data_IF_611071528051
#
_entry.id   IF_611071528051
#
_cell.length_a   1.000
_cell.length_b   1.000
_cell.length_c   1.000
_cell.angle_alpha   90.00
_cell.angle_beta   90.00
_cell.angle_gamma   90.00
#
_symmetry.space_group_name_H-M   'P 1'
#
loop_
_entity.id
_entity.type
_entity.pdbx_description
1 polymer ?
#
# COMPACT_ATOMS: atom_id res chain seq x y z
N UNK A 1 1.22 28.71 3.46
CA UNK A 1 0.79 28.05 3.21
C UNK A 1 0.20 28.11 3.38
N UNK A 2 0.12 28.04 3.35
CA UNK A 2 -0.69 28.37 3.56
C UNK A 2 -1.24 27.87 3.98
N UNK A 3 -1.47 28.24 3.71
CA UNK A 3 -1.86 27.58 3.94
C UNK A 3 -2.89 27.61 3.69
N UNK A 4 -2.79 28.12 3.81
CA UNK A 4 -3.24 27.98 4.44
C UNK A 4 -3.68 27.55 4.28
N UNK A 5 -3.92 27.88 4.21
CA UNK A 5 -4.43 27.58 3.59
C UNK A 5 -4.72 26.76 3.14
N UNK A 6 -3.86 26.80 3.09
CA UNK A 6 -4.09 25.72 2.07
C UNK A 6 -5.11 24.77 2.75
N UNK A 7 -5.89 24.75 3.23
CA UNK A 7 -6.76 24.08 3.35
C UNK A 7 -7.44 23.76 2.21
N UNK A 8 -7.96 24.74 1.65
CA UNK A 8 -8.76 24.71 0.56
C UNK A 8 -8.12 23.88 -0.60
N UNK A 9 -6.92 23.69 -0.15
CA UNK A 9 -6.13 23.44 -1.87
C UNK A 9 -5.93 21.48 -0.58
N UNK A 10 -6.61 21.03 0.20
CA UNK A 10 -6.62 20.05 0.46
C UNK A 10 -6.77 18.83 -0.87
N UNK A 11 -6.34 17.68 -1.14
CA UNK A 11 -6.72 16.71 -1.48
C UNK A 11 -8.30 15.74 -2.30
N UNK A 12 -9.25 15.77 -2.79
CA UNK A 12 -10.12 15.30 -2.79
C UNK A 12 -10.19 14.35 -3.77
N UNK A 13 -10.99 13.41 -3.73
CA UNK A 13 -10.78 11.24 -4.19
C UNK A 13 -11.94 11.48 -5.07
N UNK A 14 -12.19 11.07 -6.46
CA UNK A 14 -13.21 10.48 -6.59
C UNK A 14 -13.72 8.87 -6.06
N UNK A 15 -14.60 8.49 -6.11
CA UNK A 15 -14.83 7.30 -5.31
C UNK A 15 -14.10 6.12 -6.19
N UNK A 16 -13.82 6.04 -7.33
CA UNK A 16 -12.66 4.93 -7.93
C UNK A 16 -11.65 5.20 -7.28
N UNK A 17 -10.85 6.42 -7.15
CA UNK A 17 -9.64 6.71 -6.83
C UNK A 17 -9.60 6.08 -5.28
N UNK A 18 -10.31 6.74 -4.54
CA UNK A 18 -10.65 5.97 -3.20
C UNK A 18 -10.12 4.45 -3.05
N UNK A 19 -10.93 4.40 -4.15
CA UNK A 19 -11.15 2.48 -3.82
C UNK A 19 -9.63 2.14 -4.25
N UNK A 20 -8.94 2.48 -5.27
CA UNK A 20 -7.16 2.19 -5.39
C UNK A 20 -6.94 2.50 -4.17
N UNK A 21 -6.59 3.55 -3.93
CA UNK A 21 -6.04 3.93 -2.17
C UNK A 21 -6.23 2.88 -1.29
N UNK A 22 -7.50 2.66 -1.02
CA UNK A 22 -8.03 1.75 0.11
C UNK A 22 -7.43 0.75 -0.24
N UNK A 23 -7.47 0.02 -1.34
CA UNK A 23 -6.89 -1.43 -1.92
C UNK A 23 -8.25 -2.34 -2.10
N UNK A 24 -9.51 -1.54 -2.11
CA UNK A 24 -10.64 -2.48 -2.08
C UNK A 24 -11.32 -1.32 -3.00
N UNK A 25 -12.93 -2.58 -3.07
CA UNK A 25 -14.06 -2.09 -4.44
C UNK A 25 -14.26 -1.15 -4.48
N UNK A 26 -15.06 -0.54 -5.43
CA UNK A 26 -15.97 0.95 -5.53
C UNK A 26 -16.92 0.43 -4.35
N UNK A 27 -17.85 -0.79 -4.36
CA UNK A 27 -19.00 -0.67 -3.97
C UNK A 27 -18.65 -0.96 -2.76
N UNK A 28 -17.69 -1.44 -2.05
CA UNK A 28 -16.70 -1.59 -0.70
C UNK A 28 -17.23 0.28 -0.16
N UNK A 29 -16.01 1.22 -0.78
CA UNK A 29 -16.38 2.51 -0.65
C UNK A 29 -17.27 3.14 -0.59
N UNK A 30 -18.56 2.80 -1.45
CA UNK A 30 -19.77 3.30 -1.32
C UNK A 30 -20.63 2.85 -0.33
N UNK A 31 -20.70 2.06 0.24
CA UNK A 31 -21.40 0.75 1.71
C UNK A 31 -20.57 1.83 2.52
N UNK A 32 -19.33 2.19 2.64
CA UNK A 32 -18.51 3.10 3.63
C UNK A 32 -19.01 4.64 3.71
N UNK A 33 -19.42 4.97 2.45
CA UNK A 33 -19.78 6.69 2.68
C UNK A 33 -21.44 6.86 3.21
N UNK A 34 -22.32 5.46 2.65
CA UNK A 34 -23.14 5.01 2.92
C UNK A 34 -23.69 5.16 4.27
N UNK A 35 -22.27 4.16 4.99
CA UNK A 35 -22.92 4.19 6.51
C UNK A 35 -22.48 5.04 7.08
N UNK A 36 -21.53 6.62 6.89
CA UNK A 36 -20.99 7.66 7.50
C UNK A 36 -19.50 6.97 8.03
N UNK A 37 -18.85 5.93 7.56
CA UNK A 37 -17.89 5.79 7.81
C UNK A 37 -16.70 6.48 7.48
N UNK A 38 -16.92 6.62 5.80
CA UNK A 38 -16.17 7.38 5.29
C UNK A 38 -17.11 8.90 5.04
N UNK A 39 -16.23 10.34 4.86
CA UNK A 39 -17.19 11.59 4.99
C UNK A 39 -16.68 11.57 3.47
N UNK A 40 -17.99 11.93 2.88
CA UNK A 40 -18.09 11.88 1.65
C UNK A 40 -18.72 13.80 1.25
N UNK A 41 -18.54 14.51 0.14
CA UNK A 41 -19.17 15.49 0.03
C UNK A 41 -19.48 15.63 -1.60
N UNK A 42 -20.55 16.48 -1.78
CA UNK A 42 -20.59 16.92 -3.61
C UNK A 42 -19.81 17.48 -3.91
N UNK A 43 -19.29 17.17 -5.04
CA UNK A 43 -18.96 18.74 -6.10
C UNK A 43 -20.01 19.76 -5.88
N UNK A 44 -19.69 20.79 -6.77
CA UNK A 44 -20.61 21.65 -7.55
C UNK A 44 -21.12 21.07 -8.36
N UNK A 45 -20.66 19.99 -9.14
CA UNK A 45 -21.31 19.08 -10.35
C UNK A 45 -22.31 18.05 -9.68
N UNK A 46 -22.15 17.82 -8.75
CA UNK A 46 -23.21 17.15 -8.25
C UNK A 46 -22.42 15.12 -7.84
N UNK A 47 -20.73 15.69 -8.42
CA UNK A 47 -20.38 14.26 -8.27
C UNK A 47 -19.83 14.26 -6.68
N UNK A 48 -19.64 13.11 -6.23
CA UNK A 48 -19.52 12.32 -5.02
C UNK A 48 -17.58 12.37 -4.94
N UNK A 49 -17.30 13.32 -3.82
CA UNK A 49 -15.53 12.81 -3.78
C UNK A 49 -15.46 13.04 -2.02
N UNK A 50 -14.33 12.04 -1.98
CA UNK A 50 -13.86 11.97 -0.76
C UNK A 50 -12.83 13.05 -0.59
N UNK A 51 -13.09 13.61 0.79
CA UNK A 51 -11.49 14.47 1.01
C UNK A 51 -10.83 13.41 1.75
N UNK A 52 -9.36 14.19 1.24
CA UNK A 52 -8.40 13.48 1.33
C UNK A 52 -7.83 13.25 2.82
N UNK A 53 -8.00 14.15 3.43
CA UNK A 53 -8.05 14.00 5.05
C UNK A 53 -8.63 12.72 6.05
N UNK A 54 -10.18 12.78 5.59
CA UNK A 54 -10.79 11.99 6.43
C UNK A 54 -10.03 10.61 5.25
N UNK A 55 -10.10 10.82 4.44
CA UNK A 55 -9.43 9.17 3.77
C UNK A 55 -8.41 8.54 4.76
N UNK A 56 -7.38 9.73 4.95
CA UNK A 56 -6.22 9.56 5.60
C UNK A 56 -6.48 9.06 6.93
N UNK A 57 -7.46 9.85 7.55
CA UNK A 57 -7.83 9.21 8.76
C UNK A 57 -8.17 8.14 9.16
N UNK A 58 -9.22 7.83 8.18
CA UNK A 58 -9.44 6.39 8.19
C UNK A 58 -8.82 5.21 7.82
N UNK A 59 -7.75 5.64 7.19
CA UNK A 59 -6.36 4.53 6.65
C UNK A 59 -6.06 4.13 7.95
N UNK A 60 -5.47 5.39 8.38
CA UNK A 60 -4.84 5.55 9.75
C UNK A 60 -5.70 4.72 10.89
N UNK A 61 -6.82 4.45 11.06
CA UNK A 61 -7.46 4.35 12.55
C UNK A 61 -8.08 2.30 11.77
N UNK A 62 -7.28 2.18 10.27
CA UNK A 62 -7.72 0.74 10.07
C UNK A 62 -6.69 -0.15 11.23
N UNK A 63 -7.36 -1.31 11.73
CA UNK A 63 -6.30 -1.85 12.34
C UNK A 63 -5.53 -2.66 11.23
N UNK A 64 -4.13 -2.19 12.18
CA UNK A 64 -3.37 -3.01 11.50
C UNK A 64 -3.25 -4.63 10.97
N UNK A 65 -2.15 -5.05 10.18
CA UNK A 65 -2.10 -6.23 10.02
C UNK A 65 -1.66 -7.34 10.46
N UNK A 66 -2.52 -8.64 10.97
CA UNK A 66 -1.84 -9.33 12.03
C UNK A 66 -0.13 -9.12 12.24
N UNK A 67 0.44 -8.95 12.91
CA UNK A 67 2.02 -8.99 12.88
C UNK A 67 2.46 -10.69 13.36
N UNK A 68 3.64 -11.09 12.52
CA UNK A 68 4.05 -12.74 12.65
C UNK A 68 4.84 -12.58 14.18
N UNK A 69 4.19 -13.18 14.62
CA UNK A 69 4.18 -13.56 16.00
C UNK A 69 5.83 -14.40 16.22
N UNK A 70 6.53 -15.18 15.37
CA UNK A 70 7.68 -15.45 15.52
C UNK A 70 8.56 -14.52 15.62
N UNK A 71 8.39 -13.24 14.86
CA UNK A 71 9.52 -12.31 14.96
C UNK A 71 9.28 -11.13 16.55
N UNK A 72 9.78 -11.08 17.17
CA UNK A 72 9.74 -10.31 18.55
C UNK A 72 10.96 -9.31 18.33
N UNK A 73 11.61 -8.62 17.59
CA UNK A 73 11.94 -7.52 17.36
C UNK A 73 12.86 -7.38 15.78
N UNK A 74 12.72 -5.97 15.12
CA UNK A 74 13.00 -5.57 13.85
C UNK A 74 13.13 -4.04 13.72
N UNK A 75 14.11 -3.79 12.79
CA UNK A 75 14.78 -2.18 12.83
C UNK A 75 13.78 -1.95 11.75
N UNK A 76 13.18 -3.11 10.99
CA UNK A 76 12.77 -2.42 9.45
C UNK A 76 11.03 -2.62 9.81
N UNK A 77 10.39 -1.05 9.48
CA UNK A 77 9.26 -0.79 9.66
C UNK A 77 8.28 -1.30 8.71
N UNK A 78 8.90 -1.50 7.10
CA UNK A 78 7.90 -1.47 6.31
C UNK A 78 7.62 -3.08 5.79
N UNK A 79 6.34 -3.93 6.20
CA UNK A 79 6.39 -5.03 5.39
C UNK A 79 4.79 -5.35 4.92
N UNK A 80 5.63 -6.42 3.83
CA UNK A 80 4.52 -6.39 2.91
C UNK A 80 4.66 -8.03 2.45
N UNK A 81 3.03 -8.48 3.01
CA UNK A 81 3.56 -9.81 3.01
C UNK A 81 2.53 -10.43 1.58
N UNK A 82 3.31 -11.31 0.85
CA UNK A 82 2.10 -11.79 -0.06
C UNK A 82 2.79 -13.05 -0.76
N UNK A 83 2.87 -12.82 -1.88
CA UNK A 83 3.29 -13.63 -2.84
C UNK A 83 4.08 -13.92 -4.18
N UNK A 84 5.59 -14.76 -3.76
CA UNK A 84 6.46 -14.78 -5.22
C UNK A 84 5.90 -15.46 -6.20
N UNK A 85 5.54 -14.17 -7.16
CA UNK A 85 4.91 -14.38 -8.67
C UNK A 85 6.32 -14.65 -9.83
N UNK A 86 7.39 -14.57 -9.34
CA UNK A 86 8.81 -14.85 -10.50
C UNK A 86 9.75 -14.62 -9.56
N UNK A 87 10.74 -15.63 -10.66
CA UNK A 87 11.75 -15.32 -9.86
C UNK A 87 12.88 -15.71 -11.19
N UNK A 88 13.96 -14.84 -11.31
CA UNK A 88 14.55 -14.69 -12.61
C UNK A 88 16.32 -15.10 -11.91
N UNK A 89 17.13 -16.28 -11.81
CA UNK A 89 18.23 -15.79 -11.15
C UNK A 89 19.54 -16.70 -12.28
N UNK A 90 20.75 -16.20 -12.08
CA UNK A 90 22.13 -16.62 -12.73
C UNK A 90 22.67 -17.15 -11.28
N UNK A 91 24.16 -17.22 -11.94
CA UNK A 91 25.23 -18.32 -10.89
C UNK A 91 24.77 -17.33 -9.50
N UNK A 92 25.08 -16.15 -9.34
CA UNK A 92 25.61 -15.49 -8.43
C UNK A 92 24.14 -14.60 -7.51
N UNK A 93 23.53 -13.63 -8.47
CA UNK A 93 22.10 -12.82 -7.77
C UNK A 93 20.61 -13.56 -8.65
N UNK A 94 19.94 -12.97 -8.19
CA UNK A 94 18.43 -13.32 -8.70
C UNK A 94 17.46 -12.19 -8.44
N UNK A 95 16.39 -12.11 -8.86
CA UNK A 95 15.64 -11.25 -9.04
C UNK A 95 14.27 -11.53 -8.42
N UNK A 96 13.81 -11.11 -7.58
CA UNK A 96 12.19 -12.17 -6.63
C UNK A 96 11.18 -11.31 -7.42
N UNK A 97 10.22 -11.57 -8.36
CA UNK A 97 8.98 -10.14 -7.52
C UNK A 97 8.15 -11.24 -6.80
N UNK A 98 7.37 -10.41 -5.56
CA UNK A 98 6.20 -10.37 -4.68
C UNK A 98 5.10 -9.28 -4.94
N UNK A 99 4.02 -10.31 -5.19
CA UNK A 99 2.53 -9.22 -5.67
C UNK A 99 2.27 -9.14 -4.16
N UNK A 100 2.07 -8.23 -3.31
CA UNK A 100 1.35 -7.52 -1.93
C UNK A 100 0.75 -7.02 -2.25
N UNK A 101 -0.65 -7.09 -2.09
CA UNK A 101 -1.77 -6.83 -2.11
C UNK A 101 -2.16 -6.11 -3.53
N UNK A 102 -2.18 -5.31 -3.90
CA UNK A 102 -2.19 -4.26 -5.27
C UNK A 102 -0.96 -4.01 -5.36
N UNK A 103 0.51 -4.48 -5.21
CA UNK A 103 2.04 -3.92 -5.32
C UNK A 103 2.42 -5.51 -5.88
N UNK A 104 3.12 -4.63 -6.64
CA UNK A 104 4.44 -5.27 -6.80
C UNK A 104 5.75 -4.94 -6.40
N UNK A 105 6.35 -5.80 -5.60
CA UNK A 105 7.57 -5.54 -5.62
C UNK A 105 8.84 -6.27 -5.83
N UNK A 106 9.82 -5.65 -6.61
CA UNK A 106 10.75 -6.26 -6.79
C UNK A 106 12.05 -6.52 -6.26
N UNK A 107 12.47 -7.61 -5.25
CA UNK A 107 14.00 -7.40 -4.72
C UNK A 107 15.29 -8.13 -5.72
N UNK A 108 16.08 -7.48 -5.60
CA UNK A 108 17.19 -7.98 -5.83
C UNK A 108 17.99 -8.23 -4.89
N UNK A 109 18.39 -10.04 -4.76
CA UNK A 109 19.14 -10.65 -3.70
C UNK A 109 20.41 -11.85 -4.31
N UNK A 110 20.62 -12.70 -3.46
CA UNK A 110 21.79 -13.52 -4.25
C UNK A 110 20.70 -14.73 -4.35
N UNK A 111 21.42 -15.53 -5.14
CA UNK A 111 20.93 -16.78 -5.50
C UNK A 111 21.10 -17.81 -4.68
N UNK A 112 22.07 -17.43 -3.60
CA UNK A 112 22.02 -18.62 -2.44
C UNK A 112 20.58 -18.14 -1.51
N UNK A 113 20.75 -16.82 -1.23
CA UNK A 113 19.40 -17.13 -0.60
C UNK A 113 18.26 -17.14 -1.12
N UNK A 114 18.02 -16.95 -2.21
CA UNK A 114 17.08 -17.79 -2.90
C UNK A 114 16.63 -19.44 -3.09
N UNK A 115 18.01 -20.03 -2.68
CA UNK A 115 18.23 -21.14 -2.63
C UNK A 115 17.86 -21.32 -1.56
N UNK A 116 18.24 -20.95 -0.15
CA UNK A 116 18.42 -21.16 1.37
C UNK A 116 17.00 -20.95 1.68
N UNK A 117 15.91 -19.96 0.99
CA UNK A 117 14.87 -19.45 1.82
C UNK A 117 13.75 -20.37 0.79
N UNK A 118 14.13 -21.04 -0.50
CA UNK A 118 13.07 -21.86 -0.81
C UNK A 118 11.96 -20.95 -1.82
N UNK A 119 12.45 -19.80 -2.54
CA UNK A 119 11.38 -18.99 -3.01
C UNK A 119 11.20 -19.39 -4.69
N UNK A 120 10.25 -19.58 -5.10
CA UNK A 120 9.52 -19.81 -6.13
C UNK A 120 8.06 -19.34 -6.13
N UNK A 121 7.84 -19.36 -7.45
CA UNK A 121 6.31 -18.97 -7.68
C UNK A 121 5.13 -19.10 -7.03
N UNK A 122 4.23 -19.13 -5.86
CA UNK A 122 3.81 -19.62 -5.66
C UNK A 122 3.85 -19.27 -3.76
N UNK A 123 4.91 -19.35 -3.41
CA UNK A 123 5.67 -19.42 -2.29
C UNK A 123 5.53 -18.06 -1.49
N UNK A 124 4.88 -18.09 -0.52
CA UNK A 124 4.36 -16.91 0.88
C UNK A 124 5.67 -16.10 1.17
N UNK A 125 5.74 -14.77 0.44
CA UNK A 125 7.32 -14.31 1.49
C UNK A 125 6.74 -13.08 1.91
N UNK A 126 7.45 -12.20 2.56
CA UNK A 126 7.25 -10.71 3.29
C UNK A 126 8.15 -10.11 2.48
N UNK A 127 8.07 -8.92 1.56
CA UNK A 127 9.27 -7.84 1.39
C UNK A 127 8.98 -6.90 2.33
N UNK A 128 10.54 -6.48 2.82
CA UNK A 128 10.86 -5.87 4.02
C UNK A 128 12.06 -5.00 3.57
N UNK A 129 11.36 -3.57 4.34
CA UNK A 129 12.34 -2.11 3.37
C UNK A 129 12.28 -1.84 5.04
N UNK A 130 13.35 -1.59 5.13
CA UNK A 130 13.97 -0.10 6.38
C UNK A 130 13.72 1.05 5.75
N UNK A 131 12.88 1.88 6.94
CA UNK A 131 12.98 2.79 6.92
C UNK A 131 13.71 4.10 6.00
N UNK A 132 14.81 3.91 6.45
CA UNK A 132 16.08 4.71 5.55
C UNK A 132 16.43 4.13 4.58
N UNK A 133 15.77 3.16 3.17
CA UNK A 133 15.22 2.94 2.39
C UNK A 133 14.17 3.10 1.14
N UNK A 134 13.54 4.13 2.12
CA UNK A 134 12.25 4.06 1.23
C UNK A 134 12.26 5.52 0.79
N UNK A 135 12.24 5.64 -0.75
CA UNK A 135 12.39 7.26 -1.14
C UNK A 135 10.92 7.30 -1.51
N UNK A 136 10.44 8.56 -1.49
CA UNK A 136 9.69 9.40 -1.66
C UNK A 136 8.88 9.86 -2.84
N UNK A 137 7.88 9.97 -3.55
CA UNK A 137 7.61 10.88 -4.86
C UNK A 137 6.10 11.21 -4.57
N UNK A 138 6.45 12.49 -5.26
CA UNK A 138 5.09 13.15 -5.29
C UNK A 138 4.19 12.93 -6.55
N UNK A 139 3.36 12.23 -7.16
CA UNK A 139 2.44 12.69 -8.13
C UNK A 139 2.50 14.07 -8.68
N UNK A 140 2.58 14.27 -10.01
CA UNK A 140 2.60 15.68 -10.65
C UNK A 140 1.58 15.72 -11.64
N UNK A 141 0.36 16.18 -11.63
CA UNK A 141 -0.91 16.25 -12.43
C UNK A 141 -2.05 15.76 -12.03
#
# INVERSE_FOLDING_TARGET
MLELSGESVMAAYKIGEAAQLLGVSVDSVRRLADSGRLATVRTSGGQRVVDGRQLARYMAASPPEPKSETISARSARNHFPGIVTRVIKDRVAAQVEIQAGPHRLVALITREAVDELGLAPGVRAVAVVKATNVIVEVPTG
#
